data_IF_345589526742
#
_entry.id   IF_345589526742
#
_cell.length_a   1.000
_cell.length_b   1.000
_cell.length_c   1.000
_cell.angle_alpha   90.00
_cell.angle_beta   90.00
_cell.angle_gamma   90.00
#
_symmetry.space_group_name_H-M   'P 1'
#
loop_
_entity.id
_entity.type
_entity.pdbx_description
1 polymer ?
#
# COMPACT_ATOMS: atom_id res chain seq x y z
N UNK A 1 20.25 -10.56 4.30
CA UNK A 1 18.85 -11.33 3.58
C UNK A 1 18.13 -10.02 3.20
N UNK A 2 17.41 -10.33 2.17
CA UNK A 2 16.84 -9.40 1.65
C UNK A 2 15.22 -9.13 2.52
N UNK A 3 14.79 -7.79 2.24
CA UNK A 3 13.54 -7.03 2.72
C UNK A 3 12.26 -6.89 2.37
N UNK A 4 11.67 -7.00 2.00
CA UNK A 4 10.65 -6.76 1.34
C UNK A 4 9.60 -5.37 2.31
N UNK A 5 9.36 -4.21 1.06
CA UNK A 5 8.86 -2.64 1.85
C UNK A 5 8.17 -3.07 0.95
N UNK A 6 6.88 -2.63 1.44
CA UNK A 6 5.58 -2.53 0.20
C UNK A 6 4.98 -0.94 0.63
N UNK A 7 5.08 -0.66 -0.48
CA UNK A 7 4.36 1.24 -0.21
C UNK A 7 3.02 0.90 -1.53
N UNK A 8 2.48 2.38 -1.49
CA UNK A 8 1.14 2.81 -2.07
C UNK A 8 1.04 3.79 -2.44
N UNK A 9 0.16 3.94 -3.39
CA UNK A 9 -0.34 5.27 -4.39
C UNK A 9 -1.65 5.73 -3.66
N UNK A 10 -2.37 5.25 -2.64
CA UNK A 10 -3.31 5.52 -2.15
C UNK A 10 -3.41 7.18 -2.05
N UNK A 11 -2.81 7.48 -1.27
CA UNK A 11 -3.07 9.36 -1.39
C UNK A 11 -3.27 9.89 -2.78
N UNK A 12 -2.37 9.75 -3.64
CA UNK A 12 -2.31 9.82 -4.93
C UNK A 12 -3.45 9.31 -5.75
N UNK A 13 -4.03 8.36 -5.49
CA UNK A 13 -4.82 7.99 -6.26
C UNK A 13 -6.36 8.36 -5.59
N UNK A 14 -6.63 8.93 -4.49
CA UNK A 14 -7.50 9.65 -4.07
C UNK A 14 -7.93 11.13 -4.75
N UNK A 15 -6.24 11.28 -4.60
CA UNK A 15 -6.42 13.09 -5.28
C UNK A 15 -6.84 13.03 -6.94
N UNK A 16 -6.69 11.86 -7.42
CA UNK A 16 -6.72 12.22 -8.64
C UNK A 16 -8.23 11.55 -9.13
N UNK A 17 -9.02 10.93 -7.80
CA UNK A 17 -10.50 11.25 -7.85
C UNK A 17 -11.25 12.31 -7.11
N UNK A 18 -11.06 12.91 -7.38
CA UNK A 18 -11.88 14.34 -7.37
C UNK A 18 -11.48 14.72 -5.71
N UNK A 19 -10.52 14.48 -5.30
CA UNK A 19 -9.79 14.57 -4.07
C UNK A 19 -10.67 13.82 -3.30
N UNK A 20 -10.51 12.65 -3.09
CA UNK A 20 -11.13 11.68 -2.18
C UNK A 20 -10.71 12.11 -0.83
N UNK A 21 -11.72 12.14 0.11
CA UNK A 21 -10.52 11.81 1.65
C UNK A 21 -10.55 10.53 1.89
N UNK A 22 -10.30 10.64 3.00
CA UNK A 22 -9.38 9.17 3.89
C UNK A 22 -11.07 8.15 4.36
N UNK A 23 -11.87 9.31 4.48
CA UNK A 23 -13.13 9.28 5.31
C UNK A 23 -14.07 8.53 4.18
N UNK A 24 -13.67 9.05 3.20
CA UNK A 24 -14.91 8.82 1.84
C UNK A 24 -14.32 7.58 1.59
N UNK A 25 -13.07 6.62 1.39
CA UNK A 25 -12.36 5.81 1.15
C UNK A 25 -12.74 4.85 2.16
N UNK A 26 -12.71 5.07 3.48
CA UNK A 26 -12.64 3.96 4.53
C UNK A 26 -14.38 3.21 4.46
N UNK A 27 -15.56 4.52 3.85
CA UNK A 27 -17.01 4.19 3.87
C UNK A 27 -16.65 3.36 2.60
N UNK A 28 -16.25 3.34 1.78
CA UNK A 28 -16.73 2.71 0.39
C UNK A 28 -15.88 1.40 0.66
N UNK A 29 -14.62 1.17 1.52
CA UNK A 29 -14.23 -0.13 1.40
C UNK A 29 -14.60 -0.44 2.77
N UNK A 30 -15.55 -0.21 3.72
CA UNK A 30 -15.94 -1.01 4.59
C UNK A 30 -15.64 -1.12 6.33
N UNK A 31 -13.95 0.09 6.00
CA UNK A 31 -13.08 -0.24 7.19
C UNK A 31 -13.36 1.58 7.60
N UNK A 32 -12.72 1.78 9.06
CA UNK A 32 -12.62 2.69 9.67
C UNK A 32 -11.75 3.79 9.22
N UNK A 33 -11.59 5.12 9.44
CA UNK A 33 -10.65 6.23 8.52
C UNK A 33 -9.31 6.09 9.12
N UNK A 34 -9.04 5.39 10.52
CA UNK A 34 -7.88 5.12 11.18
C UNK A 34 -6.89 3.73 10.38
N UNK A 35 -7.72 2.73 9.89
CA UNK A 35 -7.59 2.23 8.91
C UNK A 35 -7.15 2.25 7.71
N UNK A 36 -7.57 3.01 6.72
CA UNK A 36 -7.17 4.28 5.54
C UNK A 36 -5.85 4.75 6.13
N UNK A 37 -5.71 5.41 7.18
CA UNK A 37 -4.51 6.40 7.49
C UNK A 37 -3.20 5.50 7.87
N UNK A 38 -3.50 4.29 8.71
CA UNK A 38 -2.55 3.32 8.76
C UNK A 38 -1.76 2.62 7.69
N UNK A 39 -2.71 2.32 6.55
CA UNK A 39 -2.25 2.13 5.25
C UNK A 39 -1.26 3.06 4.40
N UNK A 40 -2.01 3.89 4.31
CA UNK A 40 -1.15 5.21 3.36
C UNK A 40 0.32 5.15 4.54
N UNK A 41 0.34 5.23 5.81
CA UNK A 41 1.47 5.24 6.21
C UNK A 41 2.07 4.40 6.42
N UNK A 42 2.11 3.25 5.93
CA UNK A 42 2.99 1.95 5.91
C UNK A 42 2.92 1.30 7.35
N UNK A 43 1.98 1.76 8.15
CA UNK A 43 1.97 1.41 9.02
C UNK A 43 0.86 -0.07 9.39
N UNK A 44 0.47 -0.63 8.70
CA UNK A 44 -0.40 -1.34 8.89
C UNK A 44 -1.01 -2.11 7.10
N UNK A 45 -0.16 -3.38 7.08
CA UNK A 45 -1.06 -4.09 5.76
C UNK A 45 -2.33 -4.17 5.53
N UNK A 46 -2.69 -4.16 4.50
CA UNK A 46 -4.10 -4.59 4.57
C UNK A 46 -3.96 -6.30 3.81
N UNK A 47 -5.55 -6.62 4.32
CA UNK A 47 -5.56 -8.37 3.89
C UNK A 47 -6.23 -7.75 2.42
N UNK A 48 -5.74 -9.32 2.18
CA UNK A 48 -5.79 -9.19 0.33
C UNK A 48 -6.88 -8.61 -0.31
N UNK A 49 -8.07 -9.34 0.76
CA UNK A 49 -9.57 -8.77 0.27
C UNK A 49 -9.76 -7.15 0.27
N UNK A 50 -9.25 -6.66 1.32
CA UNK A 50 -9.08 -4.89 1.52
C UNK A 50 -8.57 -4.34 0.72
N UNK A 51 -7.44 -4.89 0.24
CA UNK A 51 -6.53 -4.39 -0.93
C UNK A 51 -7.05 -4.10 -2.06
N UNK A 52 -7.91 -5.41 -2.51
CA UNK A 52 -8.75 -5.38 -4.17
C UNK A 52 -9.88 -4.29 -3.64
N UNK A 53 -10.50 -4.52 -2.52
CA UNK A 53 -11.39 -3.42 -2.20
C UNK A 53 -11.27 -1.84 -2.86
N UNK A 54 -9.91 -1.81 -2.14
CA UNK A 54 -9.12 -0.42 -2.45
C UNK A 54 -9.00 -0.59 -4.14
N UNK A 55 -8.44 -1.28 -4.52
CA UNK A 55 -7.86 -1.10 -5.79
C UNK A 55 -9.58 -0.87 -6.72
N UNK A 56 -10.40 -1.61 -6.16
CA UNK A 56 -11.75 -1.26 -6.46
C UNK A 56 -12.20 -0.16 -6.63
N UNK A 57 -12.27 0.67 -5.66
CA UNK A 57 -12.80 1.90 -5.39
C UNK A 57 -12.07 2.78 -7.08
N UNK A 58 -10.68 2.73 -7.18
CA UNK A 58 -9.91 3.33 -7.45
C UNK A 58 -10.34 3.20 -9.56
N UNK A 59 -11.07 1.80 -9.61
CA UNK A 59 -11.20 1.54 -11.00
C UNK A 59 -10.03 0.77 -11.46
N UNK A 60 -9.00 0.30 -10.92
CA UNK A 60 -7.74 0.16 -10.95
C UNK A 60 -7.08 -1.22 -10.47
N UNK A 61 -5.67 -1.48 -11.07
CA UNK A 61 -5.37 -3.15 -10.55
C UNK A 61 -5.05 -2.44 -9.52
N UNK A 62 -4.74 -3.76 -9.03
CA UNK A 62 -3.51 -4.11 -7.35
C UNK A 62 -2.37 -3.44 -7.41
N UNK A 63 -1.78 -3.88 -8.40
CA UNK A 63 -0.60 -3.07 -9.15
C UNK A 63 0.13 -1.88 -8.81
N UNK A 64 -1.46 -0.98 -9.43
CA UNK A 64 -1.39 0.07 -9.23
C UNK A 64 -1.59 0.78 -8.15
N UNK A 65 -1.97 0.07 -7.09
CA UNK A 65 -2.70 0.86 -5.78
C UNK A 65 -1.32 0.31 -4.62
N UNK A 66 -1.07 -0.83 -4.92
CA UNK A 66 0.39 -1.07 -4.29
C UNK A 66 1.47 -1.73 -5.06
N UNK A 67 2.70 -1.45 -4.02
CA UNK A 67 3.88 -1.96 -4.83
C UNK A 67 4.68 -2.37 -3.87
N UNK A 68 5.97 -2.68 -4.40
CA UNK A 68 6.75 -3.78 -3.12
C UNK A 68 8.25 -3.43 -4.23
N UNK A 69 8.99 -3.56 -2.96
CA UNK A 69 10.70 -3.47 -3.62
C UNK A 69 11.41 -3.87 -2.03
N UNK A 70 12.50 -4.80 -2.83
CA UNK A 70 13.14 -6.30 -1.99
C UNK A 70 14.55 -4.98 -2.24
N UNK A 71 14.79 -4.90 -0.54
CA UNK A 71 16.18 -4.27 -0.25
C UNK A 71 16.85 -5.03 0.43
N UNK A 72 17.71 -5.15 0.22
CA UNK A 72 19.12 -6.36 0.25
C UNK A 72 20.19 -5.67 1.18
N UNK A 73 20.50 -6.29 2.18
CA UNK A 73 21.69 -5.93 3.37
C UNK A 73 22.81 -6.37 2.67
N UNK A 74 23.48 -4.97 2.63
CA UNK A 74 24.64 -5.36 1.71
C UNK A 74 25.83 -6.06 2.13
N UNK A 75 25.70 -5.55 3.70
CA UNK A 75 26.62 -6.47 4.66
C UNK A 75 26.34 -7.66 4.00
N UNK A 76 25.49 -8.27 4.17
CA UNK A 76 25.25 -9.61 3.97
C UNK A 76 25.42 -10.20 2.88
N UNK A 77 25.27 -9.30 1.46
CA UNK A 77 25.54 -9.80 0.36
C UNK A 77 27.30 -9.38 -0.07
N UNK A 78 27.90 -8.78 0.86
CA UNK A 78 29.40 -8.96 0.76
C UNK A 78 30.07 -9.96 1.22
N UNK A 79 29.33 -10.75 2.10
CA UNK A 79 29.68 -11.71 3.06
C UNK A 79 29.79 -12.72 1.53
N UNK A 80 28.68 -12.75 1.02
CA UNK A 80 28.51 -14.11 -0.15
C UNK A 80 29.36 -13.88 -0.65
N UNK A 81 29.92 -12.77 -1.42
CA UNK A 81 30.79 -12.37 -3.17
C UNK A 81 31.91 -13.30 -1.98
N UNK A 82 32.41 -13.57 -1.12
CA UNK A 82 33.46 -14.43 -1.20
C UNK A 82 33.25 -15.61 -1.47
#
# INVERSE_FOLDING_TARGET
MAKLVISNNIRKLRFYNNEMTQQELAKRTGVTRQTIVAIENGKYSPSLELAFRIAEVFETKLEEVFSYEIIEDKSKREDNSK
#
